data_IF_180301938066
#
_entry.id   IF_180301938066
#
_cell.length_a   1.000
_cell.length_b   1.000
_cell.length_c   1.000
_cell.angle_alpha   90.00
_cell.angle_beta   90.00
_cell.angle_gamma   90.00
#
_symmetry.space_group_name_H-M   'P 1'
#
loop_
_entity.id
_entity.type
_entity.pdbx_description
1 polymer ?
#
# COMPACT_ATOMS: atom_id res chain seq x y z
N UNK A 1 -13.08 7.71 -3.53
CA UNK A 1 -12.89 8.66 -2.09
C UNK A 1 -13.02 8.22 -0.69
N UNK A 2 -12.78 8.16 0.51
CA UNK A 2 -12.96 8.35 1.41
C UNK A 2 -13.11 8.80 2.49
N UNK A 3 -14.31 8.92 3.62
CA UNK A 3 -14.08 9.89 4.45
C UNK A 3 -13.89 9.12 5.86
N UNK A 4 -12.85 9.86 6.63
CA UNK A 4 -12.48 9.32 7.97
C UNK A 4 -12.58 10.33 9.07
N UNK A 5 -13.62 10.38 10.15
CA UNK A 5 -13.23 11.72 11.32
C UNK A 5 -13.81 12.99 10.30
N UNK A 6 -12.70 13.43 10.62
CA UNK A 6 -12.32 15.01 9.92
C UNK A 6 -11.47 14.84 8.96
N UNK A 7 -10.85 13.88 8.42
CA UNK A 7 -10.11 13.73 7.38
C UNK A 7 -10.71 13.22 6.41
N UNK A 8 -10.71 13.35 5.18
CA UNK A 8 -10.90 13.13 3.56
C UNK A 8 -9.92 12.35 2.95
N UNK A 9 -9.91 11.26 2.12
CA UNK A 9 -8.72 11.33 1.31
C UNK A 9 -9.45 10.74 -0.29
N UNK A 10 -9.14 11.33 -1.16
CA UNK A 10 -9.09 11.48 -2.44
C UNK A 10 -8.47 10.56 -3.72
N UNK A 11 -8.58 9.71 -4.27
CA UNK A 11 -7.56 9.50 -5.06
C UNK A 11 -8.15 9.64 -6.15
N UNK A 12 -7.45 10.00 -7.43
CA UNK A 12 -7.63 10.53 -8.93
C UNK A 12 -6.68 9.53 -9.75
N UNK A 13 -6.80 9.58 -10.88
CA UNK A 13 -6.11 9.02 -12.25
C UNK A 13 -5.41 9.38 -12.73
N UNK A 14 -5.07 11.41 -11.97
CA UNK A 14 -4.09 11.93 -12.44
C UNK A 14 -2.69 11.84 -11.33
N UNK A 15 -3.05 9.95 -10.98
CA UNK A 15 -1.82 9.90 -10.25
C UNK A 15 -1.47 10.10 -8.55
N UNK A 16 -2.78 11.14 -8.26
CA UNK A 16 -2.53 11.62 -6.94
C UNK A 16 -3.45 11.50 -6.14
N UNK A 17 -2.92 10.96 -4.90
CA UNK A 17 -3.87 10.84 -3.82
C UNK A 17 -3.75 12.09 -2.42
N UNK A 18 -4.50 13.08 -2.42
CA UNK A 18 -4.78 13.76 -1.74
C UNK A 18 -5.65 13.30 -0.45
N UNK A 19 -5.02 14.12 1.19
CA UNK A 19 -5.68 14.21 2.32
C UNK A 19 -6.29 15.50 2.72
N UNK A 20 -7.49 15.72 2.93
CA UNK A 20 -7.78 16.93 3.21
C UNK A 20 -8.59 17.07 4.46
N UNK A 21 -8.54 18.04 5.72
CA UNK A 21 -9.08 18.72 6.53
C UNK A 21 -10.86 18.71 5.99
N UNK A 22 -11.45 18.25 6.30
CA UNK A 22 -13.20 18.79 6.29
C UNK A 22 -13.81 20.14 6.90
N UNK A 23 -12.97 20.12 8.08
CA UNK A 23 -13.52 21.50 9.05
C UNK A 23 -13.25 22.62 8.01
N UNK A 24 -11.84 22.61 7.73
CA UNK A 24 -11.01 23.93 6.94
C UNK A 24 -11.19 24.08 5.68
N UNK A 25 -11.75 22.60 4.98
CA UNK A 25 -11.36 22.80 3.26
C UNK A 25 -10.21 22.60 3.04
N UNK A 26 -9.18 22.52 3.52
CA UNK A 26 -8.08 22.48 3.15
C UNK A 26 -6.65 21.29 2.69
N UNK A 27 -5.77 20.97 1.51
CA UNK A 27 -5.56 20.28 1.53
C UNK A 27 -4.43 19.85 2.53
N UNK A 28 -4.16 18.79 3.34
CA UNK A 28 -3.14 18.53 4.33
C UNK A 28 -2.23 18.17 3.65
N UNK A 29 -2.22 16.94 2.27
CA UNK A 29 -1.22 16.58 2.04
C UNK A 29 -1.48 15.79 0.72
N UNK A 30 -0.46 15.55 -0.45
CA UNK A 30 -0.63 14.82 -1.30
C UNK A 30 0.76 14.08 -1.65
N UNK A 31 -0.23 12.73 -2.23
CA UNK A 31 1.36 11.62 -1.81
C UNK A 31 0.51 11.31 -3.73
N UNK A 32 2.25 10.82 -4.06
CA UNK A 32 2.47 10.95 -5.67
C UNK A 32 2.05 9.13 -5.63
N UNK A 33 1.61 8.74 -6.80
CA UNK A 33 1.23 7.65 -7.30
C UNK A 33 2.42 7.48 -8.90
N UNK A 34 2.63 6.33 -8.99
CA UNK A 34 3.05 5.85 -10.63
C UNK A 34 1.76 5.75 -11.43
N UNK A 35 1.24 5.33 -11.25
CA UNK A 35 -0.53 4.64 -12.23
C UNK A 35 -1.55 5.50 -11.69
N UNK A 36 -2.83 5.62 -12.00
CA UNK A 36 -3.99 5.99 -11.70
C UNK A 36 -4.49 5.44 -10.28
N UNK A 37 -5.06 5.98 -9.74
CA UNK A 37 -5.35 5.24 -8.90
C UNK A 37 -6.95 4.70 -8.81
N UNK A 38 -7.06 3.31 -8.45
CA UNK A 38 -8.11 2.90 -8.58
C UNK A 38 -8.99 2.87 -7.18
N UNK A 39 -8.71 2.90 -6.25
CA UNK A 39 -9.52 3.05 -4.93
C UNK A 39 -8.06 3.79 -3.74
N UNK A 40 -8.73 4.23 -2.69
CA UNK A 40 -8.04 4.93 -1.67
C UNK A 40 -9.50 4.55 -0.24
N UNK A 41 -8.44 4.46 0.87
CA UNK A 41 -9.23 4.20 2.21
C UNK A 41 -7.64 4.90 2.98
N UNK A 42 -8.82 5.86 4.23
CA UNK A 42 -8.07 5.93 5.26
C UNK A 42 -8.88 5.27 6.68
N UNK A 43 -7.84 5.42 7.72
CA UNK A 43 -7.98 4.95 8.83
C UNK A 43 -6.95 6.15 10.05
N UNK A 44 -6.85 5.82 11.38
CA UNK A 44 -6.13 7.09 12.16
C UNK A 44 -5.05 7.26 11.88
N UNK A 45 -4.31 5.99 11.43
CA UNK A 45 -2.61 5.90 11.08
C UNK A 45 -2.53 5.88 9.68
N UNK A 46 -3.01 5.26 8.94
CA UNK A 46 -2.48 4.95 7.96
C UNK A 46 -3.68 4.94 6.71
N UNK A 47 -2.87 5.51 5.22
CA UNK A 47 -3.81 5.41 4.42
C UNK A 47 -3.42 4.49 3.12
N UNK A 48 -3.88 3.83 2.90
CA UNK A 48 -4.26 2.59 1.55
C UNK A 48 -4.38 3.30 0.24
N UNK A 49 -3.80 3.26 -0.90
CA UNK A 49 -4.13 3.47 -1.97
C UNK A 49 -3.87 2.42 -3.23
N UNK A 50 -4.57 1.83 -4.21
CA UNK A 50 -4.38 0.80 -5.15
C UNK A 50 -4.26 1.70 -6.37
N UNK A 51 -3.41 1.03 -7.12
CA UNK A 51 -2.92 1.31 -8.38
C UNK A 51 -3.89 0.63 -9.81
N UNK A 52 -3.36 0.87 -10.73
CA UNK A 52 -4.14 -0.10 -11.72
C UNK A 52 -3.11 -0.65 -12.55
N UNK A 53 -2.22 -0.73 -11.83
CA UNK A 53 -0.85 -2.03 -12.14
C UNK A 53 -0.77 -3.02 -10.78
N UNK A 54 -1.99 -3.13 -9.92
CA UNK A 54 -2.12 -4.07 -9.17
C UNK A 54 -0.87 -3.87 -7.71
N UNK A 55 -0.52 -2.33 -7.96
CA UNK A 55 0.02 -2.01 -6.82
C UNK A 55 -0.72 -1.20 -5.51
N UNK A 56 -0.45 -1.67 -4.18
CA UNK A 56 -1.42 -1.27 -2.96
C UNK A 56 0.01 -0.71 -2.20
N UNK A 57 -0.04 0.55 -1.99
CA UNK A 57 0.58 1.36 -1.08
C UNK A 57 0.23 2.22 0.42
N UNK A 58 0.23 1.56 1.07
CA UNK A 58 0.33 2.41 2.71
C UNK A 58 1.16 3.07 3.32
N UNK A 59 0.45 4.32 3.12
CA UNK A 59 1.03 5.42 3.82
C UNK A 59 1.11 5.91 4.94
N UNK A 60 1.72 6.13 6.18
CA UNK A 60 1.99 6.47 7.37
C UNK A 60 1.07 8.07 7.69
N UNK A 61 0.66 8.05 8.24
CA UNK A 61 -0.79 9.58 8.42
C UNK A 61 0.18 10.58 9.17
N UNK A 62 0.95 10.45 9.48
CA UNK A 62 1.90 11.45 11.05
C UNK A 62 3.03 11.61 10.09
N UNK A 63 3.70 10.39 9.66
CA UNK A 63 5.24 10.91 9.06
C UNK A 63 5.06 11.23 7.60
N UNK A 64 3.99 11.16 6.95
CA UNK A 64 3.60 11.59 5.68
C UNK A 64 4.69 10.72 4.67
N UNK A 65 4.84 9.17 5.10
CA UNK A 65 5.96 8.64 4.28
C UNK A 65 5.10 7.91 4.11
N UNK A 66 5.81 6.54 2.55
CA UNK A 66 5.61 5.45 2.10
C UNK A 66 5.65 4.09 3.49
N UNK A 67 5.36 3.38 3.95
CA UNK A 67 5.16 2.78 4.64
C UNK A 67 5.67 1.44 3.92
N UNK A 68 4.76 1.24 3.29
CA UNK A 68 4.78 -0.22 2.30
C UNK A 68 4.24 -0.13 1.03
N UNK A 69 4.57 -1.11 -0.38
CA UNK A 69 4.09 -1.28 -1.34
C UNK A 69 3.70 -2.80 -1.15
N UNK A 70 2.59 -3.08 -1.84
CA UNK A 70 2.41 -4.43 -1.49
C UNK A 70 1.49 -5.28 -2.91
N UNK A 71 2.39 -5.69 -3.52
CA UNK A 71 1.70 -6.08 -5.26
C UNK A 71 0.52 -6.86 -4.09
N UNK A 72 -0.76 -6.32 -5.37
CA UNK A 72 -1.75 -7.21 -5.29
C UNK A 72 -1.59 -8.51 -6.30
N UNK A 73 -1.91 -9.95 -5.77
CA UNK A 73 -2.42 -10.92 -6.32
C UNK A 73 -1.98 -11.29 -7.63
N UNK A 74 -2.37 -10.59 -8.50
CA UNK A 74 -2.07 -10.47 -9.93
C UNK A 74 -1.11 -10.26 -10.75
N UNK A 75 -0.18 -10.08 -10.16
CA UNK A 75 1.23 -10.20 -10.86
C UNK A 75 2.19 -10.27 -10.23
N UNK A 76 2.34 -12.07 -9.98
CA UNK A 76 3.20 -13.09 -9.55
C UNK A 76 3.22 -14.01 -10.78
N UNK A 77 4.19 -14.17 -11.60
CA UNK A 77 4.26 -15.30 -12.43
C UNK A 77 4.30 -16.82 -11.51
N UNK A 78 2.83 -17.21 -11.88
CA UNK A 78 2.57 -18.08 -10.66
C UNK A 78 1.12 -18.22 -9.78
N UNK A 79 0.13 -18.37 -10.18
CA UNK A 79 -0.83 -18.34 -9.23
C UNK A 79 -0.49 -19.73 -8.18
N UNK A 80 0.16 -19.45 -7.26
CA UNK A 80 0.48 -20.62 -6.19
C UNK A 80 -0.84 -20.62 -4.92
N UNK A 81 -0.97 -19.22 -4.80
CA UNK A 81 -2.45 -19.23 -3.99
C UNK A 81 -3.51 -19.37 -4.40
N UNK A 82 -3.74 -19.88 -5.23
CA UNK A 82 -4.81 -20.31 -5.96
C UNK A 82 -5.17 -22.20 -5.91
N UNK A 83 -4.69 -22.38 -4.15
CA UNK A 83 -4.98 -23.65 -4.06
C UNK A 83 -4.25 -23.94 -2.68
N UNK A 84 -5.02 -23.21 -1.74
CA UNK A 84 -4.96 -23.51 -0.47
C UNK A 84 -5.70 -23.51 -0.01
N UNK A 85 -6.47 -24.59 0.43
CA UNK A 85 -7.07 -24.91 1.56
C UNK A 85 -6.44 -25.58 2.71
N UNK A 86 -5.22 -24.64 2.29
CA UNK A 86 -4.35 -25.25 3.65
C UNK A 86 -3.10 -24.28 3.53
N UNK A 87 -3.01 -23.18 4.57
CA UNK A 87 -2.21 -22.40 5.12
C UNK A 87 -1.19 -22.70 5.71
N UNK A 88 0.13 -22.88 4.99
CA UNK A 88 1.35 -23.19 5.44
C UNK A 88 1.99 -22.14 4.90
N UNK A 89 2.27 -21.39 6.68
CA UNK A 89 3.88 -20.15 6.18
C UNK A 89 5.11 -20.45 5.60
N UNK A 90 6.18 -19.90 4.53
CA UNK A 90 7.24 -20.62 4.28
C UNK A 90 7.75 -20.50 6.35
N UNK A 91 8.02 -21.25 6.56
CA UNK A 91 9.33 -21.30 7.66
C UNK A 91 10.80 -21.84 7.12
N UNK A 92 11.47 -20.49 6.48
CA UNK A 92 12.76 -20.35 6.73
C UNK A 92 13.56 -18.77 7.27
N UNK A 93 14.09 -19.77 8.21
CA UNK A 93 15.06 -18.78 9.18
C UNK A 93 16.45 -18.49 8.78
N UNK A 94 17.02 -17.48 8.50
CA UNK A 94 18.42 -17.38 7.88
C UNK A 94 19.53 -17.75 8.80
N UNK A 95 20.50 -18.68 8.27
CA UNK A 95 21.69 -19.51 9.08
C UNK A 95 22.11 -20.16 7.86
N UNK A 96 23.45 -19.93 7.21
CA UNK A 96 24.61 -19.27 8.38
C UNK A 96 25.23 -19.14 7.07
N UNK A 97 26.10 -17.41 7.00
CA UNK A 97 27.29 -17.23 6.71
C UNK A 97 28.09 -17.67 6.90
N UNK A 98 29.10 -18.24 6.35
CA UNK A 98 30.58 -18.55 5.82
C UNK A 98 31.43 -19.16 5.70
N UNK A 99 32.33 -19.02 4.42
CA UNK A 99 33.76 -19.50 4.49
C UNK A 99 33.97 -20.64 4.21
N UNK A 100 34.72 -21.21 3.52
CA UNK A 100 36.17 -20.89 1.73
C UNK A 100 36.38 -22.39 1.55
N UNK A 101 37.03 -22.04 0.58
CA UNK A 101 37.43 -23.30 -0.20
C UNK A 101 38.56 -24.08 0.32
N UNK A 102 38.90 -25.04 -0.38
CA UNK A 102 40.18 -26.01 -1.32
C UNK A 102 39.71 -26.96 -2.39
#
# INVERSE_FOLDING_TARGET
MDLYKNRLVSGARDCQVKEWDVETGKCLKTFKHKDPILATRINDTYIVSSCERGIVKVWHIAMAQLVKEVPTAWSWPGAWWASTSDASWPTSTPSTCLQRPV
#
